data_IF_989553810166
#
_entry.id   IF_989553810166
#
_cell.length_a   1.000
_cell.length_b   1.000
_cell.length_c   1.000
_cell.angle_alpha   90.00
_cell.angle_beta   90.00
_cell.angle_gamma   90.00
#
_symmetry.space_group_name_H-M   'P 1'
#
loop_
_entity.id
_entity.type
_entity.pdbx_description
1 polymer ?
#
# COMPACT_ATOMS: atom_id res chain seq x y z
N UNK A 1 -9.59 7.66 61.50
CA UNK A 1 -9.84 8.12 60.25
C UNK A 1 -9.73 7.53 58.98
N UNK A 2 -10.43 6.09 58.62
CA UNK A 2 -10.14 5.30 57.64
C UNK A 2 -10.95 6.22 56.41
N UNK A 3 -9.61 6.68 55.13
CA UNK A 3 -10.04 7.32 53.93
C UNK A 3 -10.08 5.80 52.86
N UNK A 4 -11.43 5.82 52.70
CA UNK A 4 -11.54 4.87 51.50
C UNK A 4 -11.53 5.13 50.66
N UNK A 5 -10.49 3.83 49.44
CA UNK A 5 -10.22 4.31 48.19
C UNK A 5 -11.46 4.14 47.25
N UNK A 6 -11.81 4.71 46.32
CA UNK A 6 -13.07 4.91 45.34
C UNK A 6 -12.20 4.09 44.18
N UNK A 7 -12.44 2.81 43.90
CA UNK A 7 -12.15 2.03 42.16
C UNK A 7 -12.61 2.94 41.83
N UNK A 8 -12.13 3.90 40.54
CA UNK A 8 -13.21 4.70 38.95
C UNK A 8 -13.06 3.26 38.78
N UNK A 9 -14.36 2.87 38.13
CA UNK A 9 -14.58 1.85 36.93
C UNK A 9 -14.58 2.49 35.64
N UNK A 10 -13.77 2.34 34.30
CA UNK A 10 -14.09 2.81 33.71
C UNK A 10 -15.21 2.47 32.80
N UNK A 11 -15.49 2.84 31.70
CA UNK A 11 -16.60 2.52 30.61
C UNK A 11 -16.29 0.93 30.46
N UNK A 12 -17.33 0.53 29.99
CA UNK A 12 -17.18 -1.13 29.16
C UNK A 12 -17.13 -0.67 27.97
N UNK A 13 -16.02 -1.44 27.11
CA UNK A 13 -15.54 -1.56 25.94
C UNK A 13 -16.69 -1.96 24.91
N UNK A 14 -17.03 -1.20 24.16
CA UNK A 14 -17.80 -1.41 22.94
C UNK A 14 -17.03 -1.93 21.91
N UNK A 15 -17.70 -3.31 21.47
CA UNK A 15 -16.65 -3.91 19.97
C UNK A 15 -15.65 -3.87 19.41
N UNK A 16 -14.89 -4.65 19.11
CA UNK A 16 -13.67 -5.01 18.64
C UNK A 16 -13.30 -3.97 17.19
N UNK A 17 -14.09 -3.61 16.45
CA UNK A 17 -14.20 -2.49 15.87
C UNK A 17 -14.13 -0.97 16.27
N UNK A 18 -14.59 -1.06 17.86
CA UNK A 18 -14.13 0.40 18.27
C UNK A 18 -12.83 0.87 18.88
N UNK A 19 -11.77 -0.59 19.13
CA UNK A 19 -10.65 -0.83 19.25
C UNK A 19 -9.41 -0.38 18.11
N UNK A 20 -9.80 -0.85 17.06
CA UNK A 20 -9.43 -0.39 15.50
C UNK A 20 -9.41 1.28 15.22
N UNK A 21 -10.86 1.67 15.58
CA UNK A 21 -10.84 3.36 15.56
C UNK A 21 -10.20 3.95 17.08
N UNK A 22 -9.54 3.53 17.84
CA UNK A 22 -9.00 4.07 19.02
C UNK A 22 -7.73 4.27 19.13
N UNK A 23 -6.82 4.05 17.92
CA UNK A 23 -5.66 4.63 17.78
C UNK A 23 -5.39 5.55 17.88
N UNK A 24 -5.62 6.56 19.21
CA UNK A 24 -5.16 7.68 19.48
C UNK A 24 -4.36 7.91 18.60
N UNK A 25 -4.20 9.14 17.87
CA UNK A 25 -3.70 10.18 16.46
C UNK A 25 -2.00 10.09 16.66
N UNK A 26 -1.47 9.58 18.16
CA UNK A 26 -0.17 9.78 18.49
C UNK A 26 0.43 8.09 17.89
N UNK A 27 -0.67 7.08 17.50
CA UNK A 27 0.23 5.88 17.39
C UNK A 27 0.29 5.79 15.89
N UNK A 28 0.39 6.41 15.27
CA UNK A 28 0.29 6.94 13.73
C UNK A 28 1.56 7.59 13.63
N UNK A 29 2.51 6.92 12.71
CA UNK A 29 3.71 7.67 12.12
C UNK A 29 3.66 8.99 11.10
N UNK A 30 3.74 10.28 11.81
CA UNK A 30 3.41 11.56 10.92
C UNK A 30 4.87 12.23 10.34
N UNK A 31 4.62 12.75 9.18
CA UNK A 31 5.71 13.74 8.77
C UNK A 31 4.85 14.98 8.21
N UNK A 32 6.35 15.57 8.09
CA UNK A 32 5.33 17.07 8.45
C UNK A 32 3.58 16.90 8.44
N UNK A 33 3.50 16.81 9.42
CA UNK A 33 1.49 16.50 10.38
C UNK A 33 1.39 16.21 9.20
N UNK A 34 1.61 14.93 8.34
CA UNK A 34 0.65 14.10 7.76
C UNK A 34 1.42 12.57 7.78
N UNK A 35 0.00 12.06 7.88
CA UNK A 35 0.20 10.03 7.37
C UNK A 35 0.82 10.27 6.16
N UNK A 36 2.28 9.83 6.67
CA UNK A 36 3.06 9.38 5.19
C UNK A 36 3.55 8.39 4.92
N UNK A 37 3.82 7.74 4.04
CA UNK A 37 4.00 6.02 3.66
C UNK A 37 4.85 6.50 2.16
N UNK A 38 5.68 6.19 2.39
CA UNK A 38 6.56 5.65 1.14
C UNK A 38 6.73 4.25 0.51
N UNK A 39 6.45 3.72 -0.52
CA UNK A 39 6.41 2.76 -0.80
C UNK A 39 7.02 1.99 -2.16
N UNK A 40 7.63 0.92 -2.29
CA UNK A 40 8.63 0.64 -3.33
C UNK A 40 8.45 -0.75 -4.20
N UNK A 41 8.34 -0.34 -5.28
CA UNK A 41 8.53 -1.72 -6.39
C UNK A 41 9.26 -2.21 -6.47
N UNK A 42 10.57 -2.92 -6.25
CA UNK A 42 11.79 -3.41 -7.14
C UNK A 42 11.48 -3.64 -8.18
N UNK A 43 10.65 -3.73 -9.00
CA UNK A 43 10.44 -4.49 -10.49
C UNK A 43 10.47 -3.73 -11.13
N UNK A 44 9.80 -2.51 -10.97
CA UNK A 44 9.78 -0.93 -12.30
C UNK A 44 11.03 -0.20 -11.15
N UNK A 45 11.29 -0.31 -10.09
CA UNK A 45 11.87 1.01 -9.34
C UNK A 45 11.25 1.77 -8.80
N UNK A 46 9.70 1.67 -8.88
CA UNK A 46 8.72 2.96 -8.68
C UNK A 46 8.68 2.95 -7.39
N UNK A 47 8.42 4.60 -6.81
CA UNK A 47 7.94 5.11 -5.32
C UNK A 47 6.28 4.93 -5.76
N UNK A 48 5.55 4.85 -4.53
CA UNK A 48 3.95 4.75 -4.66
C UNK A 48 4.05 6.31 -3.31
N UNK A 49 2.83 6.74 -2.87
CA UNK A 49 3.13 7.56 -2.05
C UNK A 49 1.74 7.30 -1.41
N UNK A 50 1.53 7.33 0.31
CA UNK A 50 0.10 7.34 0.52
C UNK A 50 0.66 8.99 1.46
N UNK A 51 -0.68 10.06 1.40
CA UNK A 51 -0.54 11.08 2.15
C UNK A 51 -1.94 10.72 2.59
N UNK A 52 -1.98 11.17 4.13
CA UNK A 52 -3.94 10.81 4.96
C UNK A 52 -3.47 12.40 5.93
N UNK A 53 -4.47 13.19 5.83
CA UNK A 53 -4.91 13.66 6.99
C UNK A 53 -5.04 13.23 8.35
N UNK A 54 -4.12 13.69 9.08
CA UNK A 54 -4.46 12.89 10.65
C UNK A 54 -5.82 13.56 11.20
N UNK A 55 -6.52 14.05 10.79
CA UNK A 55 -7.31 14.63 11.32
C UNK A 55 -8.68 14.46 11.16
N UNK A 56 -9.02 13.91 9.30
CA UNK A 56 -10.02 13.31 9.20
C UNK A 56 -9.53 11.80 8.72
N UNK A 57 -8.84 11.29 8.71
CA UNK A 57 -7.93 9.98 8.28
C UNK A 57 -8.53 10.08 6.34
N UNK A 58 -8.58 11.17 5.82
CA UNK A 58 -8.92 11.05 4.54
C UNK A 58 -7.22 11.30 3.92
N UNK A 59 -7.57 10.39 3.13
CA UNK A 59 -5.89 10.36 2.22
C UNK A 59 -6.42 10.16 0.99
N UNK A 60 -4.76 10.51 -0.04
CA UNK A 60 -4.35 10.28 -1.46
C UNK A 60 -3.63 9.22 -1.81
N UNK A 61 -3.42 8.50 -2.67
CA UNK A 61 -1.78 7.65 -3.16
C UNK A 61 -1.58 8.51 -4.27
N UNK A 62 -0.09 8.32 -4.54
CA UNK A 62 0.40 9.00 -5.83
C UNK A 62 1.02 7.52 -6.40
N UNK A 63 0.80 7.74 -7.84
CA UNK A 63 1.80 6.59 -8.62
C UNK A 63 1.90 5.37 -8.16
N UNK A 64 0.23 4.47 -8.07
CA UNK A 64 0.17 3.18 -8.14
C UNK A 64 1.09 2.73 -8.73
N UNK A 65 1.46 0.88 -8.23
CA UNK A 65 2.19 -0.50 -9.50
C UNK A 65 0.72 -1.54 -9.25
N UNK A 66 0.31 -1.96 -10.55
CA UNK A 66 -0.84 -2.90 -10.78
C UNK A 66 -0.51 -4.33 -9.92
N UNK A 67 0.51 -4.83 -9.82
CA UNK A 67 1.13 -5.92 -8.91
C UNK A 67 1.30 -5.24 -7.69
N UNK A 68 1.30 -4.36 -7.15
CA UNK A 68 1.24 -3.95 -5.94
C UNK A 68 -0.03 -3.50 -4.98
N UNK A 69 -1.66 -3.27 -5.99
CA UNK A 69 -2.44 -2.60 -5.25
C UNK A 69 -3.18 -3.15 -3.76
N UNK A 70 -2.57 -4.63 -4.18
CA UNK A 70 -3.20 -5.46 -2.49
C UNK A 70 -2.15 -5.06 -1.67
N UNK A 71 -0.84 -4.80 -1.91
CA UNK A 71 -0.47 -4.17 -0.38
C UNK A 71 -0.88 -2.89 -0.22
N UNK A 72 -0.83 -1.71 -1.22
CA UNK A 72 -1.40 -0.24 -1.25
C UNK A 72 -2.75 -0.29 -0.21
N UNK A 73 -4.06 -0.89 -1.03
CA UNK A 73 -5.53 -1.31 -0.22
C UNK A 73 -5.09 -1.77 1.27
N UNK A 74 -4.34 -2.88 1.58
CA UNK A 74 -3.98 -3.37 3.12
C UNK A 74 -3.32 -2.05 4.13
N UNK A 75 -2.62 -1.79 3.03
CA UNK A 75 -1.79 -0.17 4.00
C UNK A 75 -3.29 0.81 4.53
N UNK A 76 -3.84 1.02 3.24
CA UNK A 76 -5.11 2.05 3.01
C UNK A 76 -5.96 1.45 4.23
N UNK A 77 -6.65 0.20 4.33
CA UNK A 77 -7.41 -0.41 5.18
C UNK A 77 -6.56 -0.72 6.69
N UNK A 78 -5.39 -0.86 6.83
CA UNK A 78 -4.50 -0.96 8.43
C UNK A 78 -4.66 0.42 8.87
N UNK A 79 -4.55 1.26 8.42
CA UNK A 79 -4.30 2.91 8.86
C UNK A 79 -5.67 3.08 9.27
N UNK A 80 -6.60 2.76 8.68
CA UNK A 80 -8.33 3.17 8.89
C UNK A 80 -8.51 4.29 7.66
N UNK A 81 -7.76 4.50 6.97
CA UNK A 81 -7.71 5.84 6.10
C UNK A 81 -8.83 5.57 5.07
N UNK A 82 -9.73 6.69 4.65
CA UNK A 82 -10.34 6.64 3.82
C UNK A 82 -9.74 7.59 2.48
N UNK A 83 -9.78 6.16 1.37
CA UNK A 83 -8.72 6.74 0.40
C UNK A 83 -9.91 7.55 -0.50
N UNK A 84 -9.38 8.65 -0.82
CA UNK A 84 -10.41 9.59 -1.72
C UNK A 84 -9.95 9.71 -3.19
N UNK A 85 -8.85 9.96 -3.43
CA UNK A 85 -8.06 9.56 -4.93
C UNK A 85 -7.16 8.89 -4.98
N UNK A 86 -6.74 8.04 -6.14
CA UNK A 86 -5.60 7.57 -6.80
C UNK A 86 -4.81 8.75 -7.51
N UNK A 87 -3.54 9.46 -7.43
CA UNK A 87 -3.20 10.64 -8.46
C UNK A 87 -2.27 9.64 -8.91
N UNK A 88 -1.92 9.62 -10.77
CA UNK A 88 -0.47 9.61 -11.76
C UNK A 88 -0.51 10.99 -11.67
N UNK A 89 1.37 10.86 -11.63
CA UNK A 89 1.64 12.19 -12.19
C UNK A 89 1.88 12.17 -13.86
N UNK A 90 2.27 11.39 -13.91
CA UNK A 90 2.27 11.20 -15.55
C UNK A 90 1.37 9.48 -15.95
N UNK A 91 1.78 9.45 -17.67
CA UNK A 91 1.01 8.11 -18.01
C UNK A 91 2.38 7.19 -18.09
N UNK A 92 2.71 6.57 -16.92
CA UNK A 92 3.89 5.51 -17.13
C UNK A 92 3.86 4.39 -18.09
N UNK A 93 5.42 4.17 -18.74
CA UNK A 93 6.02 3.45 -19.35
C UNK A 93 6.62 2.19 -19.25
N UNK A 94 6.68 2.23 -17.52
CA UNK A 94 7.49 1.03 -17.34
C UNK A 94 7.03 0.25 -16.05
N UNK A 95 5.49 0.16 -15.63
CA UNK A 95 4.56 -0.43 -15.06
C UNK A 95 3.36 0.13 -15.57
N UNK A 96 1.75 -1.24 -14.82
CA UNK A 96 0.99 -0.53 -15.07
C UNK A 96 0.38 0.16 -14.43
N UNK A 97 0.16 1.42 -13.76
CA UNK A 97 -1.06 1.86 -12.73
C UNK A 97 -1.80 0.73 -12.02
N UNK A 98 -2.34 0.98 -10.48
CA UNK A 98 -2.97 0.15 -9.75
C UNK A 98 -4.39 1.11 -9.88
N UNK A 99 -4.26 2.49 -10.50
CA UNK A 99 -5.30 3.31 -10.04
C UNK A 99 -6.95 2.74 -10.34
N UNK A 100 -7.08 1.67 -11.15
CA UNK A 100 -8.42 1.34 -11.46
C UNK A 100 -8.80 0.35 -10.19
N UNK A 101 -7.85 -0.80 -10.46
CA UNK A 101 -8.16 -1.55 -9.10
C UNK A 101 -8.10 -1.03 -7.73
N UNK A 102 -7.48 0.13 -7.49
CA UNK A 102 -7.60 0.88 -6.26
C UNK A 102 -8.88 1.35 -5.75
N UNK A 103 -9.46 2.06 -7.38
CA UNK A 103 -10.82 2.18 -7.37
C UNK A 103 -12.06 1.39 -7.10
N UNK A 104 -11.34 -0.09 -7.26
CA UNK A 104 -12.46 -1.35 -7.81
C UNK A 104 -12.41 -1.73 -5.99
N UNK A 105 -11.56 -1.36 -5.54
CA UNK A 105 -11.82 -2.14 -4.14
C UNK A 105 -12.09 -0.80 -2.88
N UNK A 106 -11.94 0.41 -2.90
CA UNK A 106 -12.23 1.66 -2.31
C UNK A 106 -12.94 2.44 -2.77
N UNK A 107 -13.40 2.83 -3.69
CA UNK A 107 -14.71 3.46 -4.33
C UNK A 107 -13.81 4.58 -4.86
N UNK A 108 -12.62 4.72 -4.21
CA UNK A 108 -11.63 5.98 -4.83
C UNK A 108 -11.89 7.02 -6.38
N UNK A 109 -11.66 8.19 -6.42
CA UNK A 109 -11.70 8.69 -8.07
C UNK A 109 -10.32 8.46 -8.44
N UNK A 110 -9.59 8.63 -9.47
CA UNK A 110 -8.97 8.32 -10.69
C UNK A 110 -8.51 9.97 -10.98
N UNK A 111 -7.41 10.63 -10.63
CA UNK A 111 -6.43 12.00 -11.07
C UNK A 111 -5.48 11.87 -11.95
N UNK A 112 -5.44 12.38 -12.98
CA UNK A 112 -4.41 12.55 -13.83
C UNK A 112 -4.04 14.43 -14.32
N UNK A 113 -3.47 14.43 -15.30
CA UNK A 113 -3.40 15.97 -15.83
C UNK A 113 -4.42 15.84 -17.24
N UNK A 114 -4.98 16.76 -17.12
CA UNK A 114 -5.77 17.39 -18.76
C UNK A 114 -5.05 16.86 -20.09
N UNK A 115 -3.72 17.35 -19.86
CA UNK A 115 -2.56 17.06 -21.22
C UNK A 115 -2.51 15.43 -20.81
N UNK A 116 -2.54 14.77 -20.52
CA UNK A 116 -2.31 13.06 -20.73
C UNK A 116 -3.16 12.59 -21.59
N UNK A 117 -2.98 11.68 -22.26
CA UNK A 117 -3.88 11.14 -23.08
C UNK A 117 -4.83 9.72 -22.47
N UNK A 118 -4.49 9.79 -21.65
CA UNK A 118 -5.21 8.72 -20.24
C UNK A 118 -6.42 9.81 -19.57
N UNK A 119 -6.49 10.75 -19.70
CA UNK A 119 -7.25 11.57 -18.93
C UNK A 119 -8.97 11.60 -19.67
N UNK A 120 -9.20 11.10 -20.43
CA UNK A 120 -10.14 10.77 -21.04
C UNK A 120 -10.74 9.45 -20.37
N UNK A 121 -10.24 8.93 -19.62
CA UNK A 121 -10.78 7.44 -18.82
C UNK A 121 -10.82 7.66 -17.03
N UNK A 122 -10.12 9.16 -16.65
CA UNK A 122 -9.89 9.08 -15.30
C UNK A 122 -11.23 10.33 -14.59
N UNK A 123 -11.62 10.13 -13.46
CA UNK A 123 -12.69 10.98 -12.85
C UNK A 123 -12.27 12.39 -12.87
N UNK A 124 -11.13 12.48 -12.45
CA UNK A 124 -10.15 13.89 -12.19
C UNK A 124 -9.81 14.48 -13.27
N UNK A 125 -9.13 15.72 -14.05
CA UNK A 125 -8.25 16.65 -14.72
C UNK A 125 -7.97 17.41 -14.07
N UNK A 126 -6.62 17.59 -13.82
CA UNK A 126 -5.97 18.77 -13.40
C UNK A 126 -5.55 19.51 -14.58
N UNK A 127 -5.61 20.82 -14.44
CA UNK A 127 -4.61 21.85 -14.87
C UNK A 127 -3.48 22.32 -14.03
N UNK A 128 -2.59 23.23 -14.12
CA UNK A 128 -1.90 23.63 -13.45
C UNK A 128 -2.27 24.84 -12.21
N UNK A 129 -2.07 24.52 -10.88
CA UNK A 129 -2.94 25.51 -10.25
C UNK A 129 -4.33 24.53 -9.48
N UNK A 130 -4.69 23.66 -10.01
CA UNK A 130 -5.49 23.27 -9.33
C UNK A 130 -5.09 22.23 -7.86
N UNK A 131 -6.19 22.35 -7.00
CA UNK A 131 -5.90 21.46 -5.60
C UNK A 131 -6.70 20.25 -5.26
N UNK A 132 -5.88 19.38 -4.95
CA UNK A 132 -6.61 17.86 -4.51
C UNK A 132 -6.79 17.56 -2.88
N UNK A 133 -7.80 17.99 -2.37
CA UNK A 133 -8.17 18.23 -0.92
C UNK A 133 -8.14 16.95 -0.52
N UNK A 134 -8.07 16.90 0.85
CA UNK A 134 -7.74 15.28 1.58
C UNK A 134 -8.07 16.08 2.85
N UNK A 135 -9.19 15.91 3.48
CA UNK A 135 -9.26 16.49 5.06
C UNK A 135 -9.43 17.73 5.04
N UNK A 136 -8.02 18.38 5.59
CA UNK A 136 -7.60 19.75 5.76
C UNK A 136 -6.53 20.20 5.33
N UNK A 137 -6.01 18.89 4.55
CA UNK A 137 -4.83 19.29 3.84
C UNK A 137 -5.22 19.11 2.24
N UNK A 138 -4.62 19.75 1.45
CA UNK A 138 -4.21 19.74 -0.10
C UNK A 138 -3.13 19.44 -0.66
N UNK A 139 -2.98 18.68 -2.16
CA UNK A 139 -2.15 19.08 -2.84
C UNK A 139 -2.34 19.81 -4.15
N UNK A 140 -1.43 21.16 -4.72
CA UNK A 140 -1.37 21.61 -5.56
C UNK A 140 -0.62 20.80 -6.34
N UNK A 141 -1.44 21.17 -8.00
CA UNK A 141 -0.87 20.19 -8.91
C UNK A 141 -0.26 21.36 -9.83
N UNK A 142 1.24 21.23 -10.10
CA UNK A 142 2.09 22.18 -10.99
C UNK A 142 2.06 21.19 -12.01
N UNK A 143 1.97 21.58 -13.55
CA UNK A 143 2.23 21.03 -14.85
C UNK A 143 3.72 21.57 -14.62
N UNK A 144 4.44 19.99 -15.35
CA UNK A 144 5.80 20.06 -15.39
C UNK A 144 6.02 19.07 -16.34
N UNK A 145 5.77 19.81 -17.73
CA UNK A 145 5.52 18.84 -18.83
C UNK A 145 7.34 18.58 -19.25
N UNK A 146 7.74 17.67 -20.13
CA UNK A 146 8.92 17.40 -20.64
C UNK A 146 9.67 16.03 -20.29
N UNK A 147 9.27 15.38 -19.65
CA UNK A 147 9.61 13.84 -19.92
C UNK A 147 8.24 13.26 -20.70
N UNK A 148 7.09 13.38 -20.23
CA UNK A 148 5.91 13.55 -21.06
C UNK A 148 5.08 14.91 -21.22
N UNK A 149 4.30 14.86 -22.05
CA UNK A 149 3.62 16.29 -22.14
C UNK A 149 2.59 16.66 -20.66
N UNK A 150 1.91 15.57 -20.36
CA UNK A 150 1.09 15.96 -19.25
C UNK A 150 1.55 15.22 -17.89
N UNK A 151 2.96 15.69 -17.69
CA UNK A 151 3.61 15.36 -16.30
C UNK A 151 3.41 16.58 -15.29
N UNK A 152 2.83 16.03 -14.24
CA UNK A 152 2.60 17.09 -12.97
C UNK A 152 3.30 16.57 -12.24
N UNK A 153 3.60 17.90 -11.28
CA UNK A 153 4.60 17.61 -10.01
C UNK A 153 3.48 17.64 -9.00
N UNK A 154 3.30 16.72 -7.81
CA UNK A 154 2.37 17.60 -6.76
C UNK A 154 2.34 18.11 -5.67
N UNK A 155 2.49 19.16 -4.97
CA UNK A 155 2.99 19.87 -4.29
C UNK A 155 2.01 19.83 -3.01
N UNK A 156 2.86 19.96 -1.52
CA UNK A 156 1.84 19.79 -0.21
C UNK A 156 1.51 21.16 -0.60
N UNK A 157 0.32 21.53 0.36
CA UNK A 157 0.18 22.87 0.79
C UNK A 157 0.55 23.82 2.04
N UNK A 158 1.37 22.98 2.49
CA UNK A 158 2.37 23.85 3.07
C UNK A 158 4.10 23.91 2.29
N UNK A 159 3.74 23.34 1.01
CA UNK A 159 5.23 23.05 0.14
C UNK A 159 6.46 22.73 1.11
N UNK A 160 6.61 21.98 1.89
CA UNK A 160 7.17 21.26 2.69
C UNK A 160 7.83 19.80 1.93
N UNK A 161 6.79 19.17 0.71
CA UNK A 161 7.07 18.00 0.15
C UNK A 161 6.40 17.88 -1.47
N UNK A 162 7.59 17.95 -2.70
CA UNK A 162 7.06 17.74 -4.06
C UNK A 162 6.96 16.71 -4.45
N UNK A 163 5.92 15.84 -5.21
CA UNK A 163 6.07 14.57 -5.87
C UNK A 163 6.02 14.92 -7.24
N UNK A 164 7.58 14.60 -7.77
CA UNK A 164 7.91 15.18 -9.09
C UNK A 164 7.36 14.28 -10.09
N UNK A 165 7.16 12.95 -9.71
CA UNK A 165 7.20 11.54 -11.04
C UNK A 165 8.57 11.75 -11.21
N UNK A 166 8.59 11.86 -13.05
CA UNK A 166 10.19 11.58 -13.74
C UNK A 166 10.39 12.91 -14.19
N UNK A 167 9.93 14.06 -13.88
CA UNK A 167 10.55 15.04 -14.04
C UNK A 167 11.42 15.20 -13.71
N UNK A 168 11.82 15.71 -12.41
CA UNK A 168 13.00 15.35 -11.30
C UNK A 168 13.63 14.40 -10.46
N UNK A 169 14.32 13.58 -10.98
CA UNK A 169 14.74 12.73 -9.97
C UNK A 169 15.96 13.09 -9.32
N UNK A 170 16.21 11.92 -7.70
CA UNK A 170 17.20 12.28 -7.29
C UNK A 170 18.14 12.00 -8.02
N UNK A 171 19.70 13.27 -8.40
CA UNK A 171 20.67 13.58 -9.08
C UNK A 171 20.39 12.86 -10.17
N UNK A 172 19.10 13.57 -11.19
CA UNK A 172 18.50 12.91 -12.25
C UNK A 172 17.55 13.73 -12.84
N UNK A 173 16.96 13.31 -13.92
CA UNK A 173 15.24 13.80 -14.45
C UNK A 173 15.34 12.34 -15.30
N UNK A 174 14.44 12.58 -15.75
CA UNK A 174 13.25 11.53 -16.33
C UNK A 174 13.98 11.98 -17.92
N UNK A 175 14.16 11.01 -18.51
CA UNK A 175 14.30 11.42 -20.27
C UNK A 175 13.26 11.77 -20.94
N UNK A 176 13.26 11.98 -22.20
CA UNK A 176 12.43 12.79 -23.03
C UNK A 176 12.48 12.46 -24.69
N UNK A 177 12.85 11.50 -24.39
CA UNK A 177 12.90 10.83 -25.73
C UNK A 177 11.73 9.95 -26.64
N UNK A 178 10.65 10.05 -25.80
CA UNK A 178 9.24 9.57 -26.42
C UNK A 178 8.09 10.00 -25.43
N UNK A 179 6.71 9.94 -25.73
CA UNK A 179 5.78 10.40 -25.01
C UNK A 179 5.83 12.01 -25.60
N UNK A 180 5.98 12.25 -26.43
CA UNK A 180 6.21 13.59 -26.50
C UNK A 180 6.80 14.12 -25.75
N UNK A 181 8.01 14.12 -25.38
CA UNK A 181 8.85 13.80 -24.25
C UNK A 181 9.59 15.49 -25.09
N UNK A 182 10.33 16.92 -24.57
CA UNK A 182 10.68 17.71 -24.56
C UNK A 182 11.90 18.22 -23.35
N UNK A 183 13.27 17.60 -23.81
CA UNK A 183 14.17 18.08 -23.17
C UNK A 183 14.35 20.21 -22.58
N UNK A 184 13.93 20.66 -23.23
CA UNK A 184 13.88 22.39 -23.18
C UNK A 184 12.57 22.35 -22.00
N UNK A 185 11.55 22.39 -22.26
CA UNK A 185 10.36 22.04 -22.16
C UNK A 185 10.61 21.54 -20.23
N UNK A 186 11.00 20.06 -20.13
CA UNK A 186 11.30 19.89 -19.27
C UNK A 186 12.76 20.39 -18.33
N UNK A 187 13.40 21.07 -18.68
CA UNK A 187 14.68 22.22 -18.11
C UNK A 187 14.05 23.16 -17.45
N UNK A 188 12.88 24.14 -18.09
CA UNK A 188 11.77 25.18 -17.10
C UNK A 188 11.25 24.23 -16.70
N UNK A 189 10.35 23.30 -16.55
CA UNK A 189 9.50 22.54 -15.22
C UNK A 189 10.73 22.72 -14.23
N UNK A 190 11.00 22.11 -14.58
CA UNK A 190 12.32 21.87 -13.45
C UNK A 190 12.79 23.71 -12.71
N UNK A 191 13.53 24.19 -13.21
CA UNK A 191 13.58 25.92 -12.59
C UNK A 191 12.34 26.37 -12.54
N UNK A 192 11.29 27.01 -13.08
CA UNK A 192 10.74 27.51 -13.15
C UNK A 192 9.27 27.22 -12.08
N UNK A 193 9.06 25.28 -12.21
CA UNK A 193 7.75 24.69 -11.27
C UNK A 193 8.67 24.16 -9.83
N UNK A 194 9.54 23.73 -9.70
CA UNK A 194 10.14 23.11 -8.50
C UNK A 194 11.43 23.55 -8.07
N UNK A 195 12.26 24.46 -8.95
CA UNK A 195 13.32 25.37 -8.11
C UNK A 195 13.13 26.30 -7.82
N UNK A 196 11.60 26.75 -7.98
CA UNK A 196 11.11 27.81 -7.01
C UNK A 196 10.58 27.68 -5.47
N UNK A 197 10.25 26.51 -5.32
CA UNK A 197 9.76 25.86 -4.05
C UNK A 197 11.02 26.20 -2.57
N UNK A 198 10.09 26.41 -2.10
CA UNK A 198 11.45 26.31 -0.37
C UNK A 198 12.89 25.37 -0.53
N UNK A 199 14.17 26.07 -0.60
CA UNK A 199 15.13 25.03 -0.40
C UNK A 199 15.38 24.33 0.60
N UNK A 200 14.04 24.13 1.72
CA UNK A 200 14.31 23.11 2.47
C UNK A 200 12.84 21.99 1.97
N UNK A 201 11.99 22.27 1.00
CA UNK A 201 11.43 22.06 0.54
C UNK A 201 11.62 20.33 0.23
N UNK A 202 11.28 19.14 0.19
CA UNK A 202 11.91 17.59 -0.08
C UNK A 202 11.46 16.90 -1.01
N UNK A 203 12.08 16.95 -2.32
CA UNK A 203 11.52 16.34 -3.23
C UNK A 203 11.69 14.51 -3.37
N UNK A 204 10.47 14.21 -3.75
CA UNK A 204 9.95 13.05 -3.74
C UNK A 204 9.85 11.95 -5.05
N UNK A 205 10.57 11.35 -6.01
CA UNK A 205 10.68 11.32 -7.56
C UNK A 205 9.55 10.12 -7.76
N UNK A 206 9.07 9.79 -8.66
CA UNK A 206 8.42 8.61 -9.62
C UNK A 206 9.15 7.37 -9.36
N UNK A 207 10.86 7.60 -9.26
CA UNK A 207 11.70 6.50 -9.72
C UNK A 207 12.93 6.87 -8.79
N UNK A 208 13.59 5.73 -8.20
CA UNK A 208 15.27 5.74 -8.37
C UNK A 208 15.54 3.85 -8.14
N UNK A 209 16.66 3.99 -8.69
CA UNK A 209 17.51 2.95 -9.50
C UNK A 209 18.63 2.62 -8.36
N UNK A 210 18.62 3.29 -7.59
CA UNK A 210 19.79 3.50 -6.30
C UNK A 210 19.08 3.37 -5.25
N UNK A 211 18.43 2.95 -4.59
CA UNK A 211 17.76 3.11 -3.36
C UNK A 211 17.83 4.17 -2.63
N UNK A 212 17.88 5.52 -3.54
CA UNK A 212 17.94 7.05 -2.22
C UNK A 212 16.05 7.33 -2.38
N UNK A 213 15.45 7.81 -1.35
CA UNK A 213 13.97 7.77 -1.04
C UNK A 213 13.76 8.91 -0.98
N UNK A 214 14.61 10.32 -1.19
CA UNK A 214 14.17 11.73 -1.03
C UNK A 214 15.70 12.40 -1.68
N UNK A 215 15.58 13.58 -1.49
CA UNK A 215 16.24 15.10 -1.92
C UNK A 215 15.89 16.04 -1.32
N UNK A 216 16.32 17.26 -1.27
CA UNK A 216 15.87 18.72 -1.29
C UNK A 216 15.60 19.38 -2.57
N UNK A 217 15.27 20.73 -2.66
CA UNK A 217 15.05 21.55 -3.75
C UNK A 217 16.72 21.63 -3.98
N UNK A 218 17.18 22.14 -2.74
CA UNK A 218 18.52 22.95 -2.38
C UNK A 218 19.38 22.09 -2.86
N UNK A 219 19.45 20.81 -2.73
CA UNK A 219 20.90 19.81 -2.53
C UNK A 219 20.03 19.38 -4.33
N UNK A 220 19.56 19.29 -5.44
CA UNK A 220 19.22 18.92 -6.13
C UNK A 220 19.23 20.18 -7.28
N UNK A 221 19.55 21.22 -7.02
CA UNK A 221 19.55 23.13 -7.21
C UNK A 221 21.56 23.05 -7.06
N UNK A 222 21.90 22.47 -5.88
CA UNK A 222 23.63 22.49 -5.65
C UNK A 222 24.07 21.65 -7.04
N UNK A 223 23.68 20.27 -6.29
CA UNK A 223 24.40 19.04 -6.54
C UNK A 223 23.80 17.92 -7.76
N UNK A 224 22.95 18.57 -8.48
CA UNK A 224 22.01 17.43 -9.71
C UNK A 224 22.91 17.68 -10.76
N UNK A 225 23.75 16.39 -11.34
CA UNK A 225 24.80 16.34 -12.56
C UNK A 225 24.20 16.88 -13.29
N UNK A 226 22.90 17.14 -13.68
CA UNK A 226 22.14 17.15 -15.09
C UNK A 226 21.59 18.76 -15.22
N UNK A 227 21.44 19.12 -13.95
CA UNK A 227 20.64 20.28 -13.95
C UNK A 227 21.26 21.65 -13.20
N UNK A 228 21.70 21.01 -12.13
CA UNK A 228 22.46 21.89 -11.00
C UNK A 228 23.57 22.23 -11.29
N UNK A 229 23.90 23.15 -10.01
CA UNK A 229 25.10 23.87 -9.90
C UNK A 229 25.27 25.49 -10.65
N UNK A 230 25.50 25.24 -12.31
CA UNK A 230 25.60 26.37 -13.47
C UNK A 230 25.55 25.87 -14.83
N UNK A 231 24.97 24.59 -14.61
CA UNK A 231 24.23 24.41 -15.96
C UNK A 231 22.79 25.03 -16.36
N UNK A 232 23.55 25.47 -17.71
CA UNK A 232 22.41 26.50 -18.45
C UNK A 232 21.12 24.94 -19.45
N UNK A 233 20.47 25.73 -20.29
CA UNK A 233 19.72 25.40 -20.74
C UNK A 233 20.06 24.76 -22.05
N UNK A 234 21.43 24.56 -22.42
CA UNK A 234 21.73 24.14 -24.00
C UNK A 234 22.90 23.01 -23.08
N UNK A 235 23.35 22.87 -22.10
CA UNK A 235 24.20 21.72 -20.82
C UNK A 235 23.00 20.90 -21.17
N UNK A 236 21.70 21.14 -20.47
CA UNK A 236 20.75 20.44 -20.37
C UNK A 236 20.56 19.44 -21.66
N UNK A 237 19.77 20.57 -22.45
CA UNK A 237 19.27 19.74 -23.43
C UNK A 237 20.51 18.87 -24.06
N UNK A 238 21.69 19.77 -24.68
CA UNK A 238 22.34 18.68 -25.02
C UNK A 238 23.00 17.66 -24.08
N UNK A 239 22.73 17.40 -22.79
CA UNK A 239 22.97 16.03 -22.39
C UNK A 239 21.56 15.22 -22.54
N UNK A 240 20.81 15.76 -22.30
CA UNK A 240 19.05 14.82 -22.56
C UNK A 240 19.37 14.51 -23.92
N UNK A 241 19.62 14.97 -24.87
CA UNK A 241 19.34 14.59 -26.21
C UNK A 241 20.31 13.12 -26.65
N UNK A 242 21.15 13.36 -25.91
CA UNK A 242 22.59 12.04 -25.78
C UNK A 242 22.53 11.13 -25.03
N UNK A 243 21.03 10.70 -24.27
CA UNK A 243 21.32 9.95 -23.16
C UNK A 243 21.46 8.22 -23.71
N UNK A 244 20.82 8.28 -24.97
CA UNK A 244 20.77 6.65 -26.11
C UNK A 244 20.73 5.25 -24.40
N UNK A 245 19.08 5.93 -24.20
CA UNK A 245 18.76 4.63 -23.00
C UNK A 245 17.78 3.91 -23.90
N UNK A 246 18.12 2.45 -23.68
CA UNK A 246 17.33 1.43 -23.87
C UNK A 246 15.98 1.78 -23.20
N UNK A 247 14.50 1.46 -24.21
CA UNK A 247 13.28 2.19 -24.18
C UNK A 247 13.28 0.83 -23.15
N UNK A 248 12.16 1.46 -21.69
CA UNK A 248 11.66 0.58 -20.98
C UNK A 248 10.80 -0.87 -21.38
N UNK A 249 11.43 -1.80 -20.68
CA UNK A 249 10.94 -2.95 -20.99
C UNK A 249 9.72 -3.69 -21.44
N UNK A 250 8.34 -2.45 -20.59
CA UNK A 250 7.41 -2.71 -20.42
C UNK A 250 6.14 -2.05 -21.21
N UNK A 251 6.86 -0.79 -22.01
CA UNK A 251 6.86 0.30 -22.51
C UNK A 251 5.34 -0.47 -23.29
N UNK A 252 5.33 -1.37 -24.24
CA UNK A 252 4.51 -2.46 -25.39
C UNK A 252 3.03 -2.56 -24.74
N UNK A 253 3.20 -2.75 -23.74
CA UNK A 253 1.75 -3.22 -22.70
C UNK A 253 1.50 -1.68 -21.60
N UNK A 254 2.73 -1.02 -20.92
CA UNK A 254 1.70 -0.51 -20.00
C UNK A 254 1.47 0.91 -20.36
N UNK A 255 1.94 1.47 -21.53
CA UNK A 255 1.06 2.63 -21.88
C UNK A 255 0.10 2.30 -22.45
N UNK A 256 -0.49 1.13 -23.65
CA UNK A 256 -2.04 1.17 -23.56
C UNK A 256 -2.57 1.04 -22.40
N UNK A 257 -2.18 0.06 -21.44
CA UNK A 257 -2.70 -0.16 -20.48
C UNK A 257 -3.11 1.38 -19.50
N UNK A 258 -2.48 1.81 -19.46
CA UNK A 258 -2.16 2.98 -18.65
C UNK A 258 -3.36 4.61 -19.28
N UNK A 259 -3.22 4.12 -20.70
CA UNK A 259 -4.78 5.16 -21.64
C UNK A 259 -5.80 4.91 -20.86
N UNK A 260 -5.94 4.11 -20.00
CA UNK A 260 -7.10 3.24 -19.39
C UNK A 260 -6.77 3.09 -18.16
N UNK A 261 -6.30 3.86 -17.40
CA UNK A 261 -5.83 3.69 -15.81
C UNK A 261 -5.57 2.75 -15.37
N UNK A 262 -4.96 1.51 -16.17
CA UNK A 262 -4.81 0.23 -15.90
C UNK A 262 -5.74 -0.67 -15.83
N UNK A 263 -7.01 -0.26 -16.34
CA UNK A 263 -8.08 -0.88 -16.70
C UNK A 263 -7.88 -2.61 -16.98
N UNK A 264 -7.91 -3.83 -16.74
CA UNK A 264 -7.77 -4.72 -17.38
C UNK A 264 -8.46 -4.92 -18.46
N UNK A 265 -8.65 -5.72 -19.90
CA UNK A 265 -9.00 -5.84 -20.44
C UNK A 265 -10.39 -6.76 -20.79
N UNK A 266 -10.40 -7.58 -20.08
CA UNK A 266 -11.45 -8.37 -19.25
C UNK A 266 -12.39 -7.83 -17.89
N UNK A 267 -12.00 -6.41 -17.93
CA UNK A 267 -12.75 -6.36 -16.26
C UNK A 267 -12.60 -6.61 -15.01
N UNK A 268 -11.50 -7.76 -15.24
CA UNK A 268 -11.78 -8.52 -13.53
C UNK A 268 -10.58 -7.92 -12.47
N UNK A 269 -11.17 -7.94 -11.75
CA UNK A 269 -10.48 -7.78 -10.47
C UNK A 269 -9.72 -8.83 -9.66
N UNK A 270 -8.65 -8.91 -9.85
CA UNK A 270 -7.61 -10.10 -9.50
C UNK A 270 -7.90 -10.18 -7.93
N UNK A 271 -8.18 -11.75 -7.67
CA UNK A 271 -8.84 -11.87 -6.33
C UNK A 271 -7.17 -12.72 -5.69
N UNK A 272 -6.92 -12.57 -4.24
CA UNK A 272 -5.94 -13.05 -3.48
C UNK A 272 -5.78 -15.02 -3.80
N UNK A 273 -7.04 -15.29 -3.70
CA UNK A 273 -7.69 -16.60 -3.85
C UNK A 273 -9.07 -17.02 -4.64
N UNK A 274 -8.86 -17.61 -5.10
CA UNK A 274 -11.01 -18.54 -5.64
C UNK A 274 -11.62 -19.04 -4.75
N UNK A 275 -11.11 -19.51 -3.46
CA UNK A 275 -11.62 -20.51 -2.77
C UNK A 275 -12.31 -19.80 -1.41
N UNK A 276 -12.34 -18.85 -1.28
CA UNK A 276 -12.73 -17.98 0.09
C UNK A 276 -12.22 -16.64 -0.30
N UNK A 277 -13.01 -15.72 0.74
CA UNK A 277 -13.01 -14.17 0.96
C UNK A 277 -11.40 -14.07 1.31
N UNK A 278 -10.50 -14.27 1.39
CA UNK A 278 -9.12 -14.48 1.50
C UNK A 278 -8.58 -13.12 1.54
N UNK A 279 -7.93 -12.13 1.82
CA UNK A 279 -7.22 -11.00 1.79
C UNK A 279 -6.11 -11.33 2.33
N UNK A 280 -5.17 -10.37 1.58
CA UNK A 280 -3.74 -10.05 1.66
C UNK A 280 -3.27 -8.98 2.86
N UNK A 281 -3.00 -8.89 3.88
CA UNK A 281 -2.51 -8.36 4.77
C UNK A 281 -1.33 -6.95 4.01
N UNK A 282 -0.56 -6.33 4.87
CA UNK A 282 0.02 -5.17 4.24
C UNK A 282 1.68 -5.74 4.41
N UNK A 283 1.62 -7.16 5.14
CA UNK A 283 2.97 -7.83 5.41
C UNK A 283 3.18 -8.83 4.55
N UNK A 284 1.93 -8.51 3.27
CA UNK A 284 1.73 -10.07 2.55
C UNK A 284 1.06 -11.62 2.69
N UNK A 285 0.52 -11.29 4.23
CA UNK A 285 0.54 -12.65 4.44
C UNK A 285 -1.28 -12.65 4.05
N UNK A 286 -1.73 -13.96 3.66
CA UNK A 286 -3.11 -14.44 3.43
C UNK A 286 -3.58 -14.49 4.56
N UNK A 287 -4.73 -14.25 5.00
CA UNK A 287 -5.74 -13.81 5.88
C UNK A 287 -6.87 -14.27 5.61
N UNK A 288 -8.02 -14.94 6.36
CA UNK A 288 -9.62 -15.17 6.37
C UNK A 288 -9.98 -14.60 7.91
N UNK A 289 -11.39 -14.44 7.50
CA UNK A 289 -11.94 -14.08 8.58
C UNK A 289 -12.88 -15.03 9.36
N UNK A 290 -12.79 -15.61 10.89
CA UNK A 290 -13.32 -15.91 11.94
C UNK A 290 -14.68 -16.52 11.35
N UNK A 291 -15.53 -15.44 11.01
CA UNK A 291 -17.28 -15.90 10.82
C UNK A 291 -16.99 -16.85 9.40
N UNK A 292 -16.16 -16.30 9.00
CA UNK A 292 -16.30 -17.24 7.27
C UNK A 292 -16.07 -18.67 7.58
N UNK A 293 -15.20 -18.84 8.31
CA UNK A 293 -14.29 -19.84 8.79
C UNK A 293 -15.32 -20.70 9.56
N UNK A 294 -16.33 -20.03 10.41
CA UNK A 294 -17.15 -20.58 11.11
C UNK A 294 -18.74 -21.24 10.42
N UNK A 295 -18.53 -20.78 9.18
CA UNK A 295 -19.59 -21.00 8.09
C UNK A 295 -19.32 -22.43 7.22
N UNK A 296 -17.87 -22.44 7.26
CA UNK A 296 -17.28 -23.68 6.21
C UNK A 296 -16.88 -24.42 6.89
N UNK A 297 -16.92 -24.94 7.76
CA UNK A 297 -16.16 -25.68 8.89
C UNK A 297 -15.94 -26.98 8.39
N UNK A 298 -16.92 -27.45 7.43
CA UNK A 298 -16.79 -28.79 6.44
C UNK A 298 -15.70 -28.44 5.22
N UNK A 299 -15.83 -27.45 4.77
CA UNK A 299 -15.25 -27.34 3.41
C UNK A 299 -13.63 -27.07 3.92
N UNK A 300 -13.37 -26.70 5.11
CA UNK A 300 -11.88 -26.23 4.82
C UNK A 300 -11.44 -27.25 6.24
N UNK A 301 -9.85 -27.03 6.30
CA UNK A 301 -9.19 -27.89 7.45
C UNK A 301 -8.50 -26.93 8.40
N UNK A 302 -8.91 -26.70 9.53
CA UNK A 302 -8.29 -26.39 10.69
C UNK A 302 -7.11 -27.13 11.24
N UNK A 303 -6.02 -25.87 11.13
CA UNK A 303 -4.67 -26.52 11.88
C UNK A 303 -4.32 -25.67 13.01
N UNK A 304 -5.13 -26.01 14.07
CA UNK A 304 -4.33 -25.47 15.46
C UNK A 304 -3.03 -25.41 15.80
N UNK A 305 -2.13 -24.64 15.32
CA UNK A 305 -0.30 -24.69 15.69
C UNK A 305 0.10 -24.78 17.22
N UNK A 306 -1.12 -24.34 18.20
CA UNK A 306 -0.90 -24.10 19.78
C UNK A 306 -0.10 -25.74 20.06
N UNK A 307 -0.02 -25.45 21.16
CA UNK A 307 0.89 -26.46 21.91
C UNK A 307 -0.59 -27.40 22.80
N UNK A 308 -0.34 -28.26 23.07
CA UNK A 308 -1.73 -29.48 23.49
C UNK A 308 -1.87 -28.66 24.59
N UNK A 309 -1.49 -28.55 25.76
CA UNK A 309 -1.88 -27.85 26.83
C UNK A 309 -2.60 -26.25 26.78
N UNK A 310 -2.75 -25.60 26.00
CA UNK A 310 -2.89 -24.57 25.26
C UNK A 310 -5.25 -24.85 24.42
N UNK A 311 -4.90 -25.96 24.40
CA UNK A 311 -5.88 -26.49 24.05
C UNK A 311 -7.06 -26.61 25.13
N UNK A 312 -6.68 -26.72 26.26
CA UNK A 312 -7.24 -27.01 27.67
C UNK A 312 -7.60 -25.79 28.02
N UNK A 313 -7.19 -24.37 27.78
CA UNK A 313 -7.53 -23.50 28.14
C UNK A 313 -8.89 -22.26 28.06
N UNK A 314 -8.76 -21.40 28.68
CA UNK A 314 -10.19 -20.67 28.71
C UNK A 314 -10.42 -20.17 27.20
N UNK A 315 -10.09 -20.38 26.12
CA UNK A 315 -10.03 -19.85 24.65
C UNK A 315 -10.49 -21.26 24.20
N UNK A 316 -10.27 -22.48 24.39
CA UNK A 316 -10.81 -24.08 23.99
C UNK A 316 -10.41 -24.02 23.07
N UNK A 317 -11.04 -24.79 22.06
CA UNK A 317 -10.88 -24.86 20.30
C UNK A 317 -11.90 -25.28 19.32
N UNK A 318 -11.45 -25.10 18.32
CA UNK A 318 -12.44 -25.18 17.01
C UNK A 318 -12.66 -26.75 17.03
N UNK A 319 -13.56 -27.16 16.97
CA UNK A 319 -14.34 -28.94 17.31
C UNK A 319 -13.55 -29.23 16.02
N UNK A 320 -13.59 -28.88 14.88
CA UNK A 320 -13.03 -29.51 14.04
C UNK A 320 -11.40 -29.78 13.59
N UNK A 321 -10.59 -28.89 14.26
CA UNK A 321 -9.27 -28.40 14.32
C UNK A 321 -8.18 -29.72 14.37
N UNK A 322 -7.41 -30.05 13.45
CA UNK A 322 -5.90 -30.83 14.10
C UNK A 322 -4.96 -30.32 14.85
N UNK A 323 -4.65 -30.59 15.70
CA UNK A 323 -3.76 -30.08 16.64
C UNK A 323 -2.40 -30.70 15.88
N UNK A 324 -1.64 -29.90 15.78
CA UNK A 324 -0.33 -30.01 15.36
C UNK A 324 0.69 -28.63 15.86
N UNK A 325 1.27 -28.75 16.65
CA UNK A 325 2.26 -27.67 17.14
C UNK A 325 3.23 -27.11 16.04
N UNK A 326 3.71 -25.93 16.35
CA UNK A 326 4.44 -24.91 15.71
C UNK A 326 5.62 -25.32 15.09
N UNK A 327 6.05 -25.97 16.40
CA UNK A 327 7.75 -26.62 15.79
C UNK A 327 7.82 -28.08 15.88
N UNK A 328 6.44 -28.85 15.59
CA UNK A 328 6.26 -29.64 14.44
C UNK A 328 6.28 -30.13 13.37
N UNK A 329 5.29 -28.91 12.72
CA UNK A 329 4.84 -28.88 11.72
C UNK A 329 5.49 -29.12 10.53
N UNK A 330 6.66 -28.68 10.50
CA UNK A 330 7.77 -29.11 9.32
C UNK A 330 7.95 -30.73 9.12
N UNK A 331 8.08 -31.69 10.13
CA UNK A 331 8.10 -32.77 10.05
C UNK A 331 6.80 -33.78 10.34
N UNK A 332 5.78 -32.75 10.16
CA UNK A 332 4.09 -33.54 10.19
C UNK A 332 3.13 -33.05 8.77
N UNK A 333 4.12 -32.65 7.71
CA UNK A 333 3.66 -31.70 6.99
C UNK A 333 2.49 -33.00 6.15
N UNK A 334 3.72 -34.46 6.07
CA UNK A 334 2.02 -35.17 5.44
C UNK A 334 0.93 -35.99 5.91
N UNK A 335 0.96 -35.57 7.25
CA UNK A 335 -0.12 -35.62 8.02
C UNK A 335 -1.45 -34.48 7.48
N UNK A 336 -1.13 -33.72 6.87
CA UNK A 336 -1.96 -32.43 6.64
C UNK A 336 -3.04 -32.71 5.26
N UNK A 337 -4.49 -32.60 5.04
CA UNK A 337 -4.66 -33.25 3.78
C UNK A 337 -4.66 -31.87 2.74
N UNK A 338 -3.91 -32.11 1.25
CA UNK A 338 -3.97 -31.37 0.40
C UNK A 338 -5.00 -30.93 -0.02
N UNK A 339 -6.22 -31.38 -0.24
CA UNK A 339 -7.28 -31.87 -0.96
C UNK A 339 -8.18 -29.87 -0.36
N UNK A 340 -8.21 -29.59 0.88
CA UNK A 340 -8.55 -28.77 1.63
C UNK A 340 -8.15 -27.71 1.38
N UNK A 341 -8.71 -26.65 1.71
CA UNK A 341 -8.24 -25.04 2.34
C UNK A 341 -7.74 -24.99 3.32
N UNK A 342 -6.12 -25.07 3.91
CA UNK A 342 -5.80 -25.08 5.33
C UNK A 342 -5.66 -23.72 5.87
N UNK A 343 -6.60 -23.84 7.12
CA UNK A 343 -6.52 -22.37 8.01
C UNK A 343 -6.01 -23.15 9.26
N UNK A 344 -4.27 -22.36 8.96
CA UNK A 344 -3.87 -22.23 10.34
C UNK A 344 -4.46 -21.56 11.26
N UNK A 345 -4.32 -21.63 12.68
CA UNK A 345 -4.66 -21.09 13.79
C UNK A 345 -4.04 -21.03 15.01
N UNK A 346 -3.99 -19.99 15.99
CA UNK A 346 -3.08 -20.22 17.10
C UNK A 346 -3.67 -18.95 17.79
N UNK A 347 -3.39 -18.76 19.16
CA UNK A 347 -3.74 -17.68 20.37
C UNK A 347 -4.08 -16.30 19.27
N UNK A 348 -3.28 -15.77 18.75
CA UNK A 348 -3.56 -14.21 18.07
C UNK A 348 -3.07 -14.20 16.86
N UNK A 349 -2.88 -15.19 15.92
CA UNK A 349 -2.63 -15.10 14.43
C UNK A 349 -1.42 -14.95 14.12
N UNK A 350 -0.12 -14.83 15.26
CA UNK A 350 1.04 -14.78 15.34
C UNK A 350 2.03 -15.99 14.53
N UNK A 351 1.66 -16.92 15.46
CA UNK A 351 2.43 -18.29 15.47
C UNK A 351 1.58 -19.00 13.91
N UNK A 352 -0.03 -19.32 13.92
CA UNK A 352 -0.37 -19.32 12.21
C UNK A 352 -0.19 -18.41 11.02
N UNK A 353 0.26 -17.36 11.26
CA UNK A 353 0.79 -16.41 10.20
C UNK A 353 2.38 -17.50 9.87
N UNK A 354 3.24 -17.64 10.61
CA UNK A 354 4.46 -18.41 10.31
C UNK A 354 3.77 -19.96 9.80
N UNK A 355 2.96 -20.21 10.39
CA UNK A 355 2.36 -21.81 9.86
C UNK A 355 2.35 -21.70 8.26
N UNK A 356 1.72 -20.35 8.17
CA UNK A 356 0.97 -20.16 6.86
C UNK A 356 1.89 -19.95 5.86
N UNK A 357 3.10 -19.47 6.05
CA UNK A 357 4.39 -19.30 5.27
C UNK A 357 5.25 -21.11 5.15
N UNK A 358 5.32 -21.35 5.78
CA UNK A 358 5.81 -22.73 6.14
C UNK A 358 4.79 -23.87 5.11
N UNK A 359 3.74 -23.99 4.95
CA UNK A 359 2.70 -24.52 4.41
C UNK A 359 2.34 -24.00 2.72
N UNK A 360 2.85 -23.15 2.35
CA UNK A 360 3.06 -22.30 1.17
C UNK A 360 4.29 -22.59 0.50
N UNK A 361 5.28 -22.58 1.49
CA UNK A 361 6.93 -23.09 0.56
C UNK A 361 6.56 -24.64 0.71
N UNK A 362 5.90 -25.32 1.38
CA UNK A 362 5.67 -26.42 0.97
C UNK A 362 5.20 -27.43 -0.09
N UNK A 363 4.40 -25.94 -0.79
CA UNK A 363 3.43 -26.15 -1.80
C UNK A 363 2.10 -26.56 -1.93
N UNK A 364 1.52 -26.41 -0.85
CA UNK A 364 0.06 -26.03 -0.25
C UNK A 364 -0.26 -24.95 -0.93
N UNK A 365 -1.70 -24.78 -1.87
CA UNK A 365 -1.86 -24.22 -2.49
C UNK A 365 -2.95 -23.08 -2.14
N UNK A 366 -4.03 -24.06 -1.33
CA UNK A 366 -4.97 -23.40 -0.37
C UNK A 366 -4.72 -22.83 1.12
N UNK A 367 -3.69 -21.73 1.44
CA UNK A 367 -3.70 -21.74 2.65
C UNK A 367 -3.75 -20.12 3.10
N UNK A 368 -4.72 -19.79 4.21
CA UNK A 368 -4.36 -18.47 4.83
C UNK A 368 -4.47 -18.80 6.36
N UNK A 369 -3.90 -17.96 6.67
CA UNK A 369 -3.95 -17.33 8.32
C UNK A 369 -5.75 -16.99 8.70
N UNK A 370 -5.86 -17.71 9.92
CA UNK A 370 -7.17 -16.83 10.56
C UNK A 370 -7.09 -15.64 11.27
N UNK A 371 -7.23 -14.84 10.90
CA UNK A 371 -7.37 -13.63 11.29
C UNK A 371 -7.47 -13.57 12.87
N UNK A 372 -6.74 -12.84 13.59
CA UNK A 372 -6.83 -12.33 15.07
C UNK A 372 -6.31 -14.12 15.56
N UNK A 373 -6.61 -15.20 15.57
CA UNK A 373 -6.80 -16.44 15.84
C UNK A 373 -7.71 -16.99 17.11
N UNK A 374 -7.99 -17.61 17.69
CA UNK A 374 -8.34 -17.86 18.72
C UNK A 374 -9.04 -16.96 19.65
N UNK A 375 -8.48 -15.85 19.70
CA UNK A 375 -8.80 -14.54 20.55
C UNK A 375 -9.82 -13.81 20.00
N UNK A 376 -9.58 -13.81 18.74
CA UNK A 376 -10.93 -12.89 17.65
C UNK A 376 -12.14 -13.97 17.58
N UNK A 377 -11.42 -15.44 17.39
CA UNK A 377 -13.00 -16.09 17.26
C UNK A 377 -13.95 -16.06 18.42
N UNK A 378 -13.15 -16.39 19.81
CA UNK A 378 -13.48 -16.30 21.14
C UNK A 378 -14.64 -14.71 21.04
N UNK A 379 -13.98 -13.64 20.81
CA UNK A 379 -14.33 -12.46 21.08
C UNK A 379 -15.91 -12.29 20.05
N UNK A 380 -15.93 -12.75 19.21
CA UNK A 380 -17.12 -12.97 18.12
C UNK A 380 -18.20 -14.04 18.90
N UNK A 381 -17.93 -14.72 19.57
CA UNK A 381 -19.04 -15.63 20.35
C UNK A 381 -18.89 -17.02 19.89
N UNK A 382 -18.02 -17.15 18.70
CA UNK A 382 -18.27 -18.49 17.84
C UNK A 382 -17.83 -19.48 18.69
N UNK A 383 -18.54 -20.71 18.23
CA UNK A 383 -18.23 -21.92 18.77
C UNK A 383 -16.74 -22.49 19.13
N UNK A 384 -16.92 -22.97 20.37
CA UNK A 384 -15.33 -23.39 20.85
C UNK A 384 -16.07 -25.04 21.77
N UNK A 385 -14.99 -26.05 21.43
CA UNK A 385 -15.25 -26.90 22.18
C UNK A 385 -14.22 -26.58 23.79
N UNK A 386 -14.70 -27.22 24.61
CA UNK A 386 -13.45 -27.19 25.98
C UNK A 386 -13.44 -28.21 26.33
N UNK A 387 -12.04 -28.67 26.53
CA UNK A 387 -11.85 -30.30 27.15
C UNK A 387 -12.50 -30.25 28.46
N UNK A 388 -13.14 -31.27 28.81
CA UNK A 388 -14.14 -31.71 30.10
C UNK A 388 -12.86 -31.78 30.41
N UNK A 389 -13.02 -30.82 31.77
CA UNK A 389 -11.90 -30.68 32.76
C UNK A 389 -11.98 -31.94 33.48
N UNK A 390 -10.77 -32.83 34.45
CA UNK A 390 -11.45 -33.74 34.88
C UNK A 390 -12.35 -33.40 36.05
N UNK A 391 -13.70 -34.34 36.48
CA UNK A 391 -14.27 -34.52 37.16
C UNK A 391 -14.16 -33.91 38.78
N UNK A 392 -14.56 -33.57 39.45
CA UNK A 392 -14.21 -33.37 40.50
C UNK A 392 -14.46 -34.63 41.31
N UNK A 393 -13.47 -34.99 41.83
CA UNK A 393 -13.44 -36.50 42.82
C UNK A 393 -13.96 -36.12 44.02
#
# INVERSE_FOLDING_TARGET
MSASREKLKGPPLTSSLDRINALEPWGLFMFNNIIFRQLFDAASSTYTYLLGDPQTLQALIIDTVFEQHFRDRALVEELGLQLLAVLDTHCHADHVTGAWLMQQATGCRIGISKRCAAAQAADLRFDHGDRVTFGQRYVEVRATPGHTDGCVTYVTDDHRMAFTGDCLLIRGAGRCDFQQGNASMLYRSITEQIFTLPDDCLIFPGHDYSGRTMSSVAEERAHNPRIGGRADERDFVGFMENLNLPHPKQIAVAVPANLSCGKPQDEKVPRPADWGPVRRNYSGLLEIEPEWVAEHLAEVHVLDVRQPEELADKLGRIATAQCVPLNELKDRLAEIPPDKPVIPVCHAGMRSGQATVILRDAGFPRVANLHGGMLLWQQMGLPVLHSAGPSPK
#
